data_IF_967916844474
#
_entry.id   IF_967916844474
#
_cell.length_a   1.000
_cell.length_b   1.000
_cell.length_c   1.000
_cell.angle_alpha   90.00
_cell.angle_beta   90.00
_cell.angle_gamma   90.00
#
_symmetry.space_group_name_H-M   'P 1'
#
loop_
_entity.id
_entity.type
_entity.pdbx_description
1 polymer ?
#
# COMPACT_ATOMS: atom_id res chain seq x y z
N UNK A 1 -17.78 -14.94 -11.09
CA UNK A 1 -17.32 -13.63 -11.14
C UNK A 1 -15.84 -13.44 -11.27
N UNK A 2 -15.50 -12.68 -12.78
CA UNK A 2 -13.93 -12.37 -12.94
C UNK A 2 -13.44 -11.43 -12.67
N UNK A 3 -12.37 -11.10 -12.06
CA UNK A 3 -11.65 -9.84 -11.36
C UNK A 3 -10.47 -9.51 -12.43
N UNK A 4 -10.19 -10.56 -13.42
CA UNK A 4 -8.93 -10.33 -14.08
C UNK A 4 -8.84 -9.84 -15.40
N UNK A 5 -9.30 -9.25 -15.77
CA UNK A 5 -9.32 -8.50 -17.44
C UNK A 5 -9.30 -6.96 -17.30
N UNK A 6 -8.30 -6.34 -16.34
CA UNK A 6 -8.18 -5.18 -16.68
C UNK A 6 -7.48 -4.71 -17.79
N UNK A 7 -8.08 -3.89 -18.88
CA UNK A 7 -7.20 -3.78 -20.43
C UNK A 7 -6.50 -2.83 -20.36
N UNK A 8 -6.56 -2.07 -19.16
CA UNK A 8 -5.90 -0.64 -18.86
C UNK A 8 -5.27 -0.64 -17.41
N UNK A 9 -4.33 -0.12 -17.29
CA UNK A 9 -3.74 0.56 -15.47
C UNK A 9 -3.24 2.15 -15.45
N UNK A 10 -3.59 3.04 -14.98
CA UNK A 10 -3.60 4.19 -14.99
C UNK A 10 -2.00 4.48 -14.50
N UNK A 11 -1.24 5.33 -15.03
CA UNK A 11 0.30 4.96 -14.42
C UNK A 11 -0.04 6.08 -13.25
N UNK A 12 -0.59 6.52 -12.83
CA UNK A 12 -0.50 7.06 -11.81
C UNK A 12 -0.66 6.21 -10.51
N UNK A 13 -1.56 4.69 -10.53
CA UNK A 13 -1.95 3.87 -10.02
C UNK A 13 -0.36 3.23 -9.45
N UNK A 14 0.64 3.50 -10.51
CA UNK A 14 1.90 2.31 -9.94
C UNK A 14 2.28 3.86 -9.39
N UNK A 15 2.29 4.79 -8.86
CA UNK A 15 3.04 5.88 -7.99
C UNK A 15 2.40 5.86 -6.79
N UNK A 16 2.89 6.21 -5.63
CA UNK A 16 2.82 6.39 -4.31
C UNK A 16 3.53 7.78 -4.01
N UNK A 17 3.44 8.07 -2.58
CA UNK A 17 3.40 9.24 -1.65
C UNK A 17 3.95 8.90 -0.58
N UNK A 18 5.54 8.41 0.09
CA UNK A 18 6.44 8.16 1.06
C UNK A 18 5.65 9.80 2.32
N UNK A 19 5.13 9.01 3.19
CA UNK A 19 4.91 10.08 4.09
C UNK A 19 5.96 9.55 5.29
N UNK A 20 6.79 10.10 6.04
CA UNK A 20 7.38 9.51 6.91
C UNK A 20 7.27 10.27 8.50
N UNK A 21 6.15 9.10 8.77
CA UNK A 21 5.80 9.30 10.91
C UNK A 21 6.94 8.91 11.75
N UNK A 22 7.00 10.12 12.87
CA UNK A 22 7.28 9.87 14.11
C UNK A 22 6.69 8.96 14.89
N UNK A 23 7.50 7.91 15.34
CA UNK A 23 7.02 7.00 16.28
C UNK A 23 6.95 7.95 17.73
N UNK A 24 5.95 7.28 18.40
CA UNK A 24 5.59 8.16 19.53
C UNK A 24 6.66 7.29 20.84
N UNK A 25 6.75 8.24 21.65
CA UNK A 25 7.59 7.81 22.97
C UNK A 25 9.45 7.53 22.49
N UNK A 26 9.52 7.60 21.24
CA UNK A 26 11.11 7.63 21.31
C UNK A 26 12.03 8.67 21.65
N UNK A 27 12.77 8.43 22.50
CA UNK A 27 13.81 9.43 23.03
C UNK A 27 14.78 10.30 22.01
N UNK A 28 14.89 9.86 20.69
CA UNK A 28 15.85 10.51 19.98
C UNK A 28 14.99 9.97 18.89
N UNK A 29 15.31 11.49 18.16
CA UNK A 29 14.35 11.27 16.68
C UNK A 29 15.90 11.73 15.43
N UNK A 30 17.04 11.84 15.91
CA UNK A 30 17.77 11.82 15.17
C UNK A 30 18.22 10.29 14.26
N UNK A 31 17.57 9.61 14.71
CA UNK A 31 18.20 7.99 14.64
C UNK A 31 16.96 7.65 13.22
N UNK A 32 17.26 6.95 12.32
CA UNK A 32 16.15 6.53 11.23
C UNK A 32 15.18 5.40 12.20
N UNK A 33 15.43 4.42 13.07
CA UNK A 33 14.79 4.09 13.47
C UNK A 33 13.48 4.31 15.03
N UNK A 34 13.49 5.72 14.67
CA UNK A 34 12.60 6.76 15.24
C UNK A 34 11.85 7.14 14.57
N UNK A 35 11.64 6.89 13.28
CA UNK A 35 10.64 6.56 12.28
C UNK A 35 10.25 5.79 11.76
N UNK A 36 8.59 5.77 11.08
CA UNK A 36 7.91 4.84 9.82
C UNK A 36 7.47 5.44 8.69
N UNK A 37 8.19 4.88 7.80
CA UNK A 37 7.40 5.30 6.23
C UNK A 37 6.20 4.50 6.11
N UNK A 38 4.99 5.54 5.47
CA UNK A 38 3.67 4.70 5.32
C UNK A 38 3.58 5.12 3.35
N UNK A 39 3.48 4.43 2.59
CA UNK A 39 3.32 4.58 1.50
C UNK A 39 1.49 4.58 1.58
N UNK A 40 1.30 5.93 0.76
CA UNK A 40 0.51 6.22 0.43
C UNK A 40 -0.20 5.98 -0.78
N UNK A 41 -0.70 5.13 -1.03
CA UNK A 41 -0.96 4.61 -2.43
C UNK A 41 -2.52 5.33 -3.09
N UNK A 42 -2.83 5.39 -4.57
CA UNK A 42 -4.09 6.08 -5.40
C UNK A 42 -5.17 4.93 -4.70
N UNK A 43 -6.52 5.22 -3.83
CA UNK A 43 -7.45 4.96 -3.19
C UNK A 43 -7.72 3.51 -3.89
N UNK A 44 -7.80 3.77 -5.52
CA UNK A 44 -8.81 2.88 -6.63
C UNK A 44 -7.73 2.10 -6.75
N UNK A 45 -6.13 2.02 -6.61
CA UNK A 45 -5.27 0.98 -7.01
C UNK A 45 -5.07 0.31 -5.65
N UNK A 46 -5.29 0.84 -4.52
CA UNK A 46 -5.57 -0.02 -3.10
C UNK A 46 -6.76 -0.75 -2.99
N UNK A 47 -7.70 -0.62 -3.77
CA UNK A 47 -9.00 -1.54 -3.78
C UNK A 47 -9.04 -2.30 -4.40
N UNK A 48 -8.41 -2.30 -5.73
CA UNK A 48 -8.47 -3.22 -7.00
C UNK A 48 -7.33 -4.61 -6.02
N UNK A 49 -6.38 -4.00 -5.17
CA UNK A 49 -5.32 -4.68 -5.03
C UNK A 49 -5.61 -5.16 -3.81
N UNK A 50 -6.57 -5.19 -2.78
CA UNK A 50 -7.39 -5.64 -1.65
C UNK A 50 -8.40 -6.50 -2.23
N UNK A 51 -8.62 -6.64 -3.35
CA UNK A 51 -9.87 -7.54 -4.10
C UNK A 51 -8.92 -8.88 -4.31
N UNK A 52 -8.24 -8.18 -5.41
CA UNK A 52 -7.19 -9.59 -6.35
C UNK A 52 -6.70 -10.31 -4.45
N UNK A 53 -6.10 -9.86 -3.60
CA UNK A 53 -5.32 -10.22 -2.42
C UNK A 53 -6.43 -11.15 -1.68
N UNK A 54 -7.99 -10.91 -1.51
CA UNK A 54 -9.01 -11.46 -0.89
C UNK A 54 -8.69 -13.13 -1.72
N UNK A 55 -8.56 -12.61 -2.95
CA UNK A 55 -9.02 -13.62 -3.67
C UNK A 55 -8.08 -14.77 -3.94
N UNK A 56 -7.06 -14.25 -3.76
CA UNK A 56 -5.62 -14.87 -3.49
C UNK A 56 -5.46 -15.68 -2.40
N UNK A 57 -5.95 -15.22 -1.43
CA UNK A 57 -5.95 -15.81 -0.38
C UNK A 57 -7.08 -16.94 0.14
N UNK A 58 -7.98 -16.60 -0.50
CA UNK A 58 -8.97 -17.65 -0.55
C UNK A 58 -8.80 -19.07 -1.62
N UNK A 59 -7.75 -19.01 -2.09
CA UNK A 59 -6.91 -19.82 -3.31
C UNK A 59 -5.79 -20.77 -2.75
N UNK A 60 -4.98 -20.13 -1.43
CA UNK A 60 -4.34 -20.61 -0.98
C UNK A 60 -4.39 -21.37 0.32
N UNK A 61 -5.60 -20.92 0.98
CA UNK A 61 -6.36 -21.77 2.19
C UNK A 61 -6.74 -22.95 0.93
#
# INVERSE_FOLDING_TARGET
RRIGRLRWYPDDWRVFTTVVLRKSGKPDYSVPKAYRPIALVNTMAKLLSAVVTERTSSLLE
#
